data_IF_343554769967
#
_entry.id   IF_343554769967
#
_cell.length_a   1.000
_cell.length_b   1.000
_cell.length_c   1.000
_cell.angle_alpha   90.00
_cell.angle_beta   90.00
_cell.angle_gamma   90.00
#
_symmetry.space_group_name_H-M   'P 1'
#
loop_
_entity.id
_entity.type
_entity.pdbx_description
1 polymer ?
#
# COMPACT_ATOMS: atom_id res chain seq x y z
N UNK A 1 -7.53 -8.39 11.37
CA UNK A 1 -7.11 -7.37 10.74
C UNK A 1 -6.82 -7.14 9.21
N UNK A 2 -7.30 -6.57 8.54
CA UNK A 2 -6.95 -6.50 7.13
C UNK A 2 -5.45 -5.15 7.22
N UNK A 3 -4.16 -6.03 5.90
CA UNK A 3 -3.13 -5.22 6.22
C UNK A 3 -3.25 -3.92 5.92
N UNK A 4 -2.28 -3.42 6.83
CA UNK A 4 -2.51 -1.26 6.37
C UNK A 4 -1.27 -1.33 5.29
N UNK A 5 -1.42 0.24 5.13
CA UNK A 5 -0.19 0.20 3.66
C UNK A 5 1.18 0.77 4.58
N UNK A 6 1.28 0.72 5.68
CA UNK A 6 2.36 1.16 6.77
C UNK A 6 2.99 -0.95 6.62
N UNK A 7 2.15 -1.80 6.71
CA UNK A 7 2.14 -3.04 6.85
C UNK A 7 3.18 -3.54 5.28
N UNK A 8 2.63 -3.06 4.28
CA UNK A 8 3.17 -2.70 2.69
C UNK A 8 4.49 -2.54 2.59
N UNK A 9 4.69 -1.29 3.09
CA UNK A 9 6.08 -0.09 3.42
C UNK A 9 6.92 -1.12 3.98
N UNK A 10 6.46 -1.74 5.05
CA UNK A 10 7.75 -2.17 6.06
C UNK A 10 8.26 -3.33 5.04
N UNK A 11 7.58 -4.50 4.28
CA UNK A 11 7.69 -5.58 3.46
C UNK A 11 8.60 -5.03 2.52
N UNK A 12 8.15 -4.02 1.47
CA UNK A 12 8.79 -3.16 0.46
C UNK A 12 10.60 -2.52 0.82
N UNK A 13 10.50 -2.20 2.11
CA UNK A 13 12.19 -1.55 2.93
C UNK A 13 12.86 -2.82 3.30
N UNK A 14 12.02 -3.85 3.33
CA UNK A 14 12.78 -5.31 3.85
C UNK A 14 13.54 -5.76 2.52
N UNK A 15 12.72 -5.63 1.69
CA UNK A 15 13.23 -6.39 0.79
C UNK A 15 14.10 -5.94 -0.16
N UNK A 16 14.00 -4.36 0.08
CA UNK A 16 15.21 -3.71 -0.57
C UNK A 16 16.58 -3.81 0.12
N UNK A 17 16.34 -3.76 1.21
CA UNK A 17 17.34 -3.91 2.11
C UNK A 17 18.32 -5.40 1.87
N UNK A 18 17.19 -6.45 2.12
CA UNK A 18 17.78 -8.05 2.02
C UNK A 18 18.61 -8.12 0.13
N UNK A 19 17.98 -7.14 -0.97
CA UNK A 19 18.52 -7.55 -1.83
C UNK A 19 20.33 -6.33 -2.06
N UNK A 20 20.30 -5.39 -1.16
CA UNK A 20 21.34 -4.66 -1.11
C UNK A 20 22.05 -5.51 -0.20
N UNK A 21 21.85 -6.33 0.65
CA UNK A 21 23.23 -6.83 1.76
C UNK A 21 23.49 -7.98 1.17
N UNK A 22 22.57 -8.67 0.00
CA UNK A 22 23.05 -9.91 -0.68
C UNK A 22 23.76 -9.29 -1.64
N UNK A 23 25.36 -10.51 -2.12
CA UNK A 23 25.91 -10.84 -3.25
C UNK A 23 25.57 -12.00 -4.13
N UNK A 24 24.88 -12.57 -3.69
CA UNK A 24 24.15 -13.57 -5.28
C UNK A 24 22.80 -13.29 -5.76
N UNK A 25 22.96 -13.09 -7.15
CA UNK A 25 21.98 -12.57 -7.99
C UNK A 25 20.96 -13.37 -7.89
N UNK A 26 20.83 -14.43 -7.38
CA UNK A 26 19.84 -15.01 -7.70
C UNK A 26 19.08 -14.82 -6.69
N UNK A 27 19.30 -14.43 -5.17
CA UNK A 27 18.52 -14.10 -4.42
C UNK A 27 18.45 -12.44 -4.24
N UNK A 28 19.10 -12.05 -5.07
CA UNK A 28 18.59 -10.32 -5.34
C UNK A 28 17.49 -10.44 -6.11
N UNK A 29 17.54 -10.95 -7.46
CA UNK A 29 16.47 -10.84 -7.97
C UNK A 29 15.25 -11.49 -7.55
N UNK A 30 15.10 -12.22 -6.67
CA UNK A 30 13.68 -13.02 -5.58
C UNK A 30 13.39 -11.83 -4.75
N UNK A 31 14.49 -11.01 -4.27
CA UNK A 31 14.34 -9.69 -3.29
C UNK A 31 13.64 -8.62 -4.11
N UNK A 32 13.66 -8.57 -5.05
CA UNK A 32 13.17 -7.12 -5.83
C UNK A 32 11.95 -7.86 -6.51
N UNK A 33 11.77 -9.04 -7.04
CA UNK A 33 10.20 -9.52 -7.57
C UNK A 33 9.18 -9.69 -6.29
N UNK A 34 9.75 -10.01 -5.35
CA UNK A 34 8.93 -9.83 -3.85
C UNK A 34 8.53 -8.27 -3.38
N UNK A 35 9.50 -7.43 -3.83
CA UNK A 35 9.46 -6.04 -3.05
C UNK A 35 8.34 -5.57 -4.40
N UNK A 36 8.60 -5.61 -5.63
CA UNK A 36 7.44 -5.24 -6.32
C UNK A 36 5.83 -5.59 -6.09
N UNK A 37 5.90 -7.29 -5.48
CA UNK A 37 4.60 -7.76 -5.71
C UNK A 37 4.29 -6.62 -4.29
N UNK A 38 4.93 -6.61 -2.88
CA UNK A 38 4.89 -5.81 -1.75
C UNK A 38 4.30 -3.88 -2.06
N UNK A 39 4.68 -4.01 -3.07
CA UNK A 39 4.51 -2.30 -3.86
C UNK A 39 3.15 -2.29 -4.58
N UNK A 40 2.66 -3.55 -5.42
CA UNK A 40 1.41 -3.50 -5.99
C UNK A 40 0.32 -3.26 -4.45
N UNK A 41 0.86 -4.19 -3.46
CA UNK A 41 -0.50 -4.37 -2.56
C UNK A 41 -0.57 -3.13 -1.83
N UNK A 42 0.32 -2.31 -1.59
CA UNK A 42 0.20 -0.72 -1.31
C UNK A 42 -0.08 0.22 -1.82
N UNK A 43 0.12 -0.02 -2.79
CA UNK A 43 -0.75 0.89 -3.81
C UNK A 43 -2.18 0.51 -3.98
N UNK A 44 -2.42 -0.55 -4.13
CA UNK A 44 -4.26 -1.22 -3.76
C UNK A 44 -4.64 -0.76 -2.58
N UNK A 45 -3.92 -0.84 -1.87
CA UNK A 45 -4.30 -0.59 0.00
C UNK A 45 -4.55 1.37 -0.02
N UNK A 46 -3.68 1.84 -0.57
CA UNK A 46 -4.01 3.55 -0.61
C UNK A 46 -4.88 3.90 -1.58
N UNK A 47 -5.68 3.07 -2.97
CA UNK A 47 -6.35 3.38 -3.63
C UNK A 47 -7.65 3.22 -2.94
N UNK A 48 -7.92 1.98 -2.18
CA UNK A 48 -9.31 1.44 -1.51
C UNK A 48 -9.44 2.79 -0.35
N UNK A 49 -8.10 3.22 0.64
CA UNK A 49 -8.47 4.41 1.62
C UNK A 49 -8.83 5.82 0.92
N UNK A 50 -8.30 5.97 -0.29
CA UNK A 50 -8.66 7.00 -0.92
C UNK A 50 -10.20 7.09 -1.41
N UNK A 51 -10.45 6.31 -1.60
CA UNK A 51 -11.76 6.06 -2.34
C UNK A 51 -13.20 5.89 -1.25
N UNK A 52 -12.30 5.56 0.03
CA UNK A 52 -13.49 5.38 1.29
C UNK A 52 -13.12 6.91 1.62
N UNK A 53 -12.24 8.10 1.82
CA UNK A 53 -12.17 9.48 1.94
C UNK A 53 -13.56 10.13 1.06
N UNK A 54 -13.19 9.56 -0.54
CA UNK A 54 -13.92 10.17 -1.19
C UNK A 54 -15.30 10.30 -0.79
N UNK A 55 -16.10 8.53 -0.29
CA UNK A 55 -17.33 8.65 -0.23
C UNK A 55 -17.75 8.77 1.04
N UNK A 56 -16.60 8.91 2.00
CA UNK A 56 -17.17 10.04 2.86
C UNK A 56 -17.55 11.25 3.15
N UNK A 57 -16.52 11.64 2.26
CA UNK A 57 -17.23 13.76 1.77
C UNK A 57 -18.67 13.86 1.35
N UNK A 58 -18.58 12.47 0.30
CA UNK A 58 -19.59 12.97 -0.61
C UNK A 58 -20.78 12.29 0.29
N UNK A 59 -21.13 11.83 1.11
CA UNK A 59 -21.75 11.42 2.05
C UNK A 59 -21.80 12.74 3.23
N UNK A 60 -20.79 13.62 4.08
CA UNK A 60 -21.17 14.74 4.46
C UNK A 60 -21.75 15.45 3.71
N UNK A 61 -21.39 15.47 2.28
CA UNK A 61 -22.13 16.73 1.55
C UNK A 61 -23.75 16.83 1.81
N UNK A 62 -24.15 15.26 0.75
CA UNK A 62 -25.75 14.93 0.93
C UNK A 62 -26.15 15.17 2.18
N UNK A 63 -25.12 14.74 2.93
CA UNK A 63 -26.47 14.72 4.50
C UNK A 63 -26.52 16.47 5.21
N UNK A 64 -25.80 17.71 4.49
CA UNK A 64 -25.83 18.99 4.83
C UNK A 64 -26.44 19.62 3.90
N UNK A 65 -26.85 19.09 2.38
CA UNK A 65 -27.86 19.51 1.81
C UNK A 65 -29.17 18.80 2.16
N UNK A 66 -29.45 18.17 2.86
CA UNK A 66 -30.64 17.31 3.20
C UNK A 66 -31.26 18.43 4.87
N UNK A 67 -30.32 18.74 5.24
CA UNK A 67 -30.45 19.38 6.42
C UNK A 67 -31.21 20.62 6.59
N UNK A 68 -30.40 21.22 5.29
CA UNK A 68 -31.01 22.38 4.90
C UNK A 68 -32.54 22.41 4.19
#
# INVERSE_FOLDING_TARGET
MPATIDFYLARVAQCDKEAQETNLANVKERCLRSKAAWQIMSDRALLVQIDRKRQALDKMRKKDEHLD
#
